data_IF_011042996588
#
_entry.id   IF_011042996588
#
_cell.length_a   1.000
_cell.length_b   1.000
_cell.length_c   1.000
_cell.angle_alpha   90.00
_cell.angle_beta   90.00
_cell.angle_gamma   90.00
#
_symmetry.space_group_name_H-M   'P 1'
#
loop_
_entity.id
_entity.type
_entity.pdbx_description
1 polymer ?
#
# COMPACT_ATOMS: atom_id res chain seq x y z
N UNK A 1 -25.47 16.47 46.33
CA UNK A 1 -26.10 17.41 44.89
C UNK A 1 -24.44 17.90 44.52
N UNK A 2 -24.25 18.94 44.82
CA UNK A 2 -22.86 20.04 45.06
C UNK A 2 -21.85 19.45 44.00
N UNK A 3 -21.48 17.98 44.82
CA UNK A 3 -20.25 17.33 44.46
C UNK A 3 -20.32 16.76 42.90
N UNK A 4 -21.62 16.32 42.55
CA UNK A 4 -21.98 15.80 41.66
C UNK A 4 -22.14 16.84 40.58
N UNK A 5 -22.29 17.89 40.50
CA UNK A 5 -22.88 18.76 39.71
C UNK A 5 -21.22 19.04 38.83
N UNK A 6 -20.48 19.44 40.18
CA UNK A 6 -19.13 19.92 39.59
C UNK A 6 -18.09 18.64 38.91
N UNK A 7 -18.47 17.41 39.54
CA UNK A 7 -17.82 16.29 38.34
C UNK A 7 -18.64 16.27 37.48
N UNK A 8 -19.75 16.60 36.71
CA UNK A 8 -20.64 16.71 35.46
C UNK A 8 -19.81 17.68 34.83
N UNK A 9 -19.19 18.98 35.71
CA UNK A 9 -19.18 20.23 34.94
C UNK A 9 -17.59 19.76 34.10
N UNK A 10 -16.82 19.06 34.89
CA UNK A 10 -14.79 18.75 34.60
C UNK A 10 -15.86 17.80 33.96
N UNK A 11 -16.23 16.70 33.53
CA UNK A 11 -16.68 16.03 32.53
C UNK A 11 -16.48 16.61 31.44
N UNK A 12 -17.84 17.50 31.67
CA UNK A 12 -18.26 18.17 29.96
C UNK A 12 -17.14 18.94 29.70
N UNK A 13 -16.08 19.56 30.39
CA UNK A 13 -15.15 21.01 30.07
C UNK A 13 -14.06 19.79 29.55
N UNK A 14 -13.62 18.27 29.99
CA UNK A 14 -12.96 17.26 29.46
C UNK A 14 -13.23 17.04 28.10
N UNK A 15 -14.23 16.61 28.03
CA UNK A 15 -14.90 16.37 26.86
C UNK A 15 -15.33 17.19 25.55
N UNK A 16 -15.03 18.40 25.82
CA UNK A 16 -14.77 19.39 24.93
C UNK A 16 -14.17 19.93 24.57
N UNK A 17 -13.27 20.24 25.59
CA UNK A 17 -11.45 20.41 25.55
C UNK A 17 -10.98 19.17 24.54
N UNK A 18 -11.25 17.67 24.44
CA UNK A 18 -11.19 16.73 23.54
C UNK A 18 -11.22 16.97 22.12
N UNK A 19 -12.64 17.50 22.34
CA UNK A 19 -13.30 17.62 21.07
C UNK A 19 -12.80 18.63 20.28
N UNK A 20 -12.99 19.91 20.86
CA UNK A 20 -11.95 20.90 20.29
C UNK A 20 -10.95 20.18 19.62
N UNK A 21 -9.35 19.61 20.63
CA UNK A 21 -8.30 19.37 20.00
C UNK A 21 -8.36 18.13 18.90
N UNK A 22 -9.54 17.37 18.90
CA UNK A 22 -9.83 16.47 17.66
C UNK A 22 -10.10 17.20 16.20
N UNK A 23 -10.45 18.29 16.38
CA UNK A 23 -11.17 19.42 15.48
C UNK A 23 -9.74 20.32 14.65
N UNK A 24 -8.78 20.11 15.36
CA UNK A 24 -7.53 20.74 15.12
C UNK A 24 -6.75 19.35 14.05
N UNK A 25 -7.04 18.16 14.37
CA UNK A 25 -6.01 17.55 13.85
C UNK A 25 -7.08 16.79 12.05
N UNK A 26 -6.07 16.42 11.56
CA UNK A 26 -6.69 16.07 10.13
C UNK A 26 -7.16 15.11 9.61
N UNK A 27 -6.39 14.06 10.56
CA UNK A 27 -7.29 12.56 10.67
C UNK A 27 -7.39 12.32 11.97
N UNK A 28 -8.06 13.86 12.53
CA UNK A 28 -8.47 12.82 14.30
C UNK A 28 -7.26 12.48 15.10
N UNK A 29 -7.83 12.65 16.75
CA UNK A 29 -6.73 12.37 17.76
C UNK A 29 -6.73 10.46 17.88
N UNK A 30 -7.65 10.34 17.12
CA UNK A 30 -7.54 8.75 17.81
C UNK A 30 -7.21 7.74 16.65
N UNK A 31 -7.06 8.28 15.40
CA UNK A 31 -6.00 8.08 14.17
C UNK A 31 -4.37 8.44 14.49
N UNK A 32 -4.23 9.59 14.86
CA UNK A 32 -3.13 10.10 15.22
C UNK A 32 -2.69 8.95 16.67
N UNK A 33 -3.60 8.99 17.40
CA UNK A 33 -3.08 7.87 18.32
C UNK A 33 -3.06 6.01 18.01
N UNK A 34 -3.50 6.09 17.03
CA UNK A 34 -3.26 4.18 16.43
C UNK A 34 -2.07 4.38 15.86
N UNK A 35 -1.94 5.52 15.20
CA UNK A 35 -0.57 5.21 14.20
C UNK A 35 1.03 5.41 15.11
N UNK A 36 0.62 6.07 16.08
CA UNK A 36 1.52 6.24 17.30
C UNK A 36 1.75 4.86 18.33
N UNK A 37 0.86 4.05 18.04
CA UNK A 37 0.60 2.41 18.85
C UNK A 37 0.56 1.56 17.83
N UNK A 38 0.79 1.49 16.84
CA UNK A 38 0.89 0.52 16.09
C UNK A 38 2.51 0.25 14.86
N UNK A 39 3.08 -0.53 14.68
CA UNK A 39 3.82 -0.54 14.14
C UNK A 39 3.48 -0.51 12.47
N UNK A 40 4.70 0.21 11.31
CA UNK A 40 4.37 0.61 10.45
C UNK A 40 4.31 -1.06 9.63
N UNK A 41 2.75 -1.18 8.82
CA UNK A 41 2.90 -2.09 7.97
C UNK A 41 3.40 -2.60 6.65
N UNK A 42 4.73 -1.54 6.78
CA UNK A 42 5.55 -1.37 5.71
C UNK A 42 7.00 -2.17 5.97
N UNK A 43 7.20 -1.65 7.92
CA UNK A 43 8.65 -1.92 8.43
C UNK A 43 9.49 -3.14 7.80
N UNK A 44 8.57 -3.97 7.77
CA UNK A 44 9.48 -5.35 7.39
C UNK A 44 8.71 -6.10 6.35
N UNK A 45 10.05 -5.99 5.19
CA UNK A 45 9.71 -7.15 3.65
C UNK A 45 9.72 -8.24 4.09
N UNK A 46 8.96 -9.71 4.18
CA UNK A 46 8.92 -10.44 4.26
C UNK A 46 8.76 -11.29 2.77
N UNK A 47 9.00 -11.05 1.42
CA UNK A 47 9.03 -11.74 0.87
C UNK A 47 10.83 -12.38 0.54
N UNK A 48 11.12 -13.27 -0.40
CA UNK A 48 12.24 -13.16 -0.51
C UNK A 48 13.51 -12.65 -1.05
N UNK A 49 14.78 -12.14 -0.81
CA UNK A 49 15.36 -11.05 -1.41
C UNK A 49 15.64 -11.71 -2.79
N UNK A 50 16.00 -11.13 -3.86
CA UNK A 50 16.30 -11.14 -5.12
C UNK A 50 15.23 -12.00 -6.01
N UNK A 51 13.95 -11.88 -5.64
CA UNK A 51 12.73 -11.95 -6.41
C UNK A 51 11.84 -10.57 -6.83
N UNK A 52 10.41 -10.91 -7.41
CA UNK A 52 10.28 -9.76 -8.36
C UNK A 52 9.23 -9.35 -6.69
N UNK A 53 8.39 -10.40 -5.99
CA UNK A 53 7.52 -9.95 -4.92
C UNK A 53 8.20 -8.87 -3.99
N UNK A 54 9.35 -8.77 -3.71
CA UNK A 54 10.65 -8.31 -2.54
C UNK A 54 10.29 -6.74 -3.33
N UNK A 55 10.96 -6.65 -4.17
CA UNK A 55 11.27 -5.77 -4.90
C UNK A 55 9.98 -4.54 -4.99
N UNK A 56 9.22 -5.59 -5.74
CA UNK A 56 8.13 -4.31 -5.55
C UNK A 56 7.48 -4.14 -4.03
N UNK A 57 7.47 -4.74 -3.61
CA UNK A 57 7.44 -4.47 -1.90
C UNK A 57 8.03 -2.73 -1.81
N UNK A 58 9.52 -3.26 -1.78
CA UNK A 58 10.47 -2.04 -1.47
C UNK A 58 9.99 -0.44 -2.38
N UNK A 59 10.04 -1.07 -3.23
CA UNK A 59 9.00 0.28 -4.24
C UNK A 59 7.42 0.77 -3.71
N UNK A 60 6.86 -0.15 -3.29
CA UNK A 60 5.69 0.45 -2.85
C UNK A 60 6.04 1.66 -1.49
N UNK A 61 6.95 0.68 -0.66
CA UNK A 61 7.73 1.20 0.61
C UNK A 61 8.03 2.61 0.33
N UNK A 62 8.94 2.86 -0.89
CA UNK A 62 9.63 4.07 -1.00
C UNK A 62 8.20 5.32 -1.56
N UNK A 63 7.34 4.99 -2.17
CA UNK A 63 6.52 5.80 -2.65
C UNK A 63 5.41 6.26 -1.38
N UNK A 64 5.74 5.55 -0.31
CA UNK A 64 4.87 5.98 0.93
C UNK A 64 3.53 5.41 0.90
N UNK A 65 3.20 3.79 0.24
CA UNK A 65 2.21 3.50 0.22
C UNK A 65 2.63 1.82 0.69
N UNK A 66 1.63 1.24 1.01
CA UNK A 66 1.36 -0.11 1.67
C UNK A 66 0.66 -1.10 0.65
N UNK A 67 1.43 -2.55 0.80
CA UNK A 67 0.76 -3.82 0.55
C UNK A 67 1.21 -4.32 1.85
N UNK A 68 0.22 -5.47 1.75
CA UNK A 68 0.40 -6.94 2.90
C UNK A 68 1.74 -7.28 2.34
N UNK A 69 2.29 -8.07 3.48
CA UNK A 69 3.50 -8.70 3.39
C UNK A 69 3.07 -10.05 3.70
N UNK A 70 1.73 -10.75 3.03
CA UNK A 70 1.75 -11.97 3.03
C UNK A 70 0.61 -12.45 1.86
N UNK A 71 0.88 -12.11 1.18
CA UNK A 71 0.20 -13.08 -0.09
C UNK A 71 1.18 -13.66 -1.20
N UNK A 72 2.53 -14.28 -0.43
CA UNK A 72 3.27 -15.32 -0.92
C UNK A 72 3.82 -14.83 -2.19
N UNK A 73 3.47 -15.96 -3.27
CA UNK A 73 3.71 -16.00 -4.15
C UNK A 73 3.01 -15.20 -5.36
N UNK A 74 3.59 -14.66 -6.67
CA UNK A 74 2.89 -13.35 -7.46
C UNK A 74 2.13 -13.76 -7.63
N UNK A 75 1.41 -15.43 -8.10
CA UNK A 75 1.03 -16.03 -8.84
C UNK A 75 -0.68 -15.73 -8.19
N UNK A 76 -0.51 -15.51 -6.63
CA UNK A 76 -1.57 -15.09 -5.85
C UNK A 76 -2.03 -14.10 -5.25
N UNK A 77 -1.60 -13.07 -5.84
CA UNK A 77 -1.38 -11.62 -5.28
C UNK A 77 -2.47 -10.70 -5.71
N UNK A 78 -3.81 -11.07 -6.89
CA UNK A 78 -4.13 -10.35 -7.52
C UNK A 78 -5.67 -10.71 -6.63
N UNK A 79 -5.84 -11.89 -6.43
CA UNK A 79 -6.68 -12.67 -5.41
C UNK A 79 -6.87 -12.30 -3.98
N UNK A 80 -5.83 -12.16 -3.30
CA UNK A 80 -5.54 -11.96 -1.82
C UNK A 80 -5.53 -10.42 -1.48
N UNK A 81 -4.88 -9.54 -2.37
CA UNK A 81 -5.29 -8.07 -2.39
C UNK A 81 -6.44 -7.65 -2.79
N UNK A 82 -7.48 -8.30 -3.60
CA UNK A 82 -8.92 -8.22 -3.38
C UNK A 82 -9.20 -8.79 -2.17
N UNK A 83 -9.22 -9.89 -1.63
CA UNK A 83 -9.54 -10.32 -0.10
C UNK A 83 -9.42 -9.33 0.74
N UNK A 84 -8.13 -9.15 1.06
CA UNK A 84 -7.38 -7.47 1.66
C UNK A 84 -8.14 -6.29 1.63
N UNK A 85 -8.99 -6.28 0.37
CA UNK A 85 -9.95 -5.24 0.21
C UNK A 85 -8.91 -4.00 -0.11
N UNK A 86 -7.76 -4.41 -1.49
CA UNK A 86 -7.45 -3.45 -1.95
C UNK A 86 -7.96 -3.39 -3.73
N UNK A 87 -8.07 -2.26 -4.60
CA UNK A 87 -8.79 -2.55 -5.49
C UNK A 87 -7.78 -2.97 -6.58
N UNK A 88 -8.63 -3.95 -7.23
CA UNK A 88 -7.71 -5.12 -7.89
C UNK A 88 -8.50 -5.29 -9.53
N UNK A 89 -8.12 -4.30 -10.72
CA UNK A 89 -8.87 -4.11 -11.96
C UNK A 89 -7.80 -4.05 -13.09
N UNK A 90 -8.56 -4.26 -14.26
CA UNK A 90 -7.67 -3.59 -15.52
C UNK A 90 -7.48 -2.66 -16.09
N UNK A 91 -6.90 -1.69 -15.18
CA UNK A 91 -6.42 -0.47 -15.27
C UNK A 91 -5.13 -0.11 -15.09
N UNK A 92 -4.10 -0.03 -15.79
CA UNK A 92 -2.72 0.41 -15.49
C UNK A 92 -2.60 1.84 -14.65
N UNK A 93 -2.08 2.44 -13.76
CA UNK A 93 -1.49 3.50 -13.01
C UNK A 93 -0.27 3.56 -12.75
N UNK A 94 0.51 4.32 -12.83
CA UNK A 94 1.93 4.62 -12.09
C UNK A 94 1.49 4.72 -10.76
N UNK A 95 2.56 3.70 -10.55
CA UNK A 95 2.56 3.03 -8.59
C UNK A 95 1.65 1.75 -8.23
N UNK A 96 0.60 1.76 -9.60
CA UNK A 96 0.42 0.56 -9.41
C UNK A 96 1.01 -0.92 -9.78
N UNK A 97 0.61 -1.94 -9.53
CA UNK A 97 1.10 -3.10 -9.60
C UNK A 97 0.61 -4.25 -10.60
N UNK A 98 1.59 -4.69 -11.66
CA UNK A 98 1.30 -5.75 -12.55
C UNK A 98 1.55 -6.56 -12.44
N UNK A 99 0.40 -7.71 -12.39
CA UNK A 99 0.18 -8.84 -11.74
C UNK A 99 0.02 -9.92 -13.12
N UNK A 100 0.47 -11.63 -13.30
CA UNK A 100 0.12 -12.81 -14.13
C UNK A 100 0.51 -13.48 -13.16
N UNK A 101 -0.55 -14.71 -13.52
CA UNK A 101 -0.55 -16.14 -12.93
C UNK A 101 0.85 -16.72 -14.25
N UNK A 102 0.75 -16.50 -15.49
CA UNK A 102 2.62 -16.59 -15.86
C UNK A 102 3.39 -17.50 -15.32
N UNK A 103 3.66 -18.44 -15.53
CA UNK A 103 5.37 -18.86 -15.02
C UNK A 103 4.87 -20.18 -14.16
N UNK A 104 5.70 -20.44 -13.28
CA UNK A 104 5.66 -21.46 -11.91
C UNK A 104 4.51 -20.91 -10.54
N UNK A 105 5.15 -19.59 -10.74
CA UNK A 105 4.88 -19.23 -9.60
C UNK A 105 3.82 -17.74 -9.65
N UNK A 106 3.82 -17.24 -11.03
CA UNK A 106 3.32 -16.08 -11.60
C UNK A 106 4.49 -14.95 -11.64
N UNK A 107 4.37 -13.56 -11.67
CA UNK A 107 5.20 -12.49 -11.86
C UNK A 107 4.59 -10.82 -11.26
N UNK A 108 4.83 -10.18 -11.04
CA UNK A 108 4.75 -9.05 -10.32
C UNK A 108 5.96 -7.63 -11.00
N UNK A 109 5.48 -6.44 -11.12
CA UNK A 109 6.13 -5.86 -11.78
C UNK A 109 5.60 -3.93 -11.51
N UNK A 110 6.71 -3.59 -10.72
CA UNK A 110 5.94 -2.07 -9.93
C UNK A 110 6.09 -0.87 -11.58
N UNK A 111 4.78 0.00 -11.80
CA UNK A 111 4.40 0.60 -12.97
C UNK A 111 4.82 1.62 -12.88
N UNK A 112 6.19 2.22 -13.31
CA UNK A 112 6.63 3.65 -13.03
C UNK A 112 5.92 4.08 -13.77
N UNK A 113 5.76 4.62 -14.96
CA UNK A 113 4.60 5.36 -15.65
C UNK A 113 3.93 4.75 -16.80
N UNK A 114 2.56 5.41 -17.11
CA UNK A 114 1.90 5.18 -17.80
C UNK A 114 1.92 6.40 -19.38
N UNK A 115 2.09 6.11 -20.34
CA UNK A 115 2.36 6.70 -21.45
C UNK A 115 1.17 7.42 -21.96
N UNK A 116 0.90 8.37 -22.81
CA UNK A 116 0.00 9.18 -23.79
C UNK A 116 -0.75 7.95 -24.42
N UNK A 117 -0.36 6.68 -25.10
CA UNK A 117 -0.91 5.93 -25.99
C UNK A 117 -1.20 4.65 -25.23
N UNK A 118 -1.21 4.87 -23.94
CA UNK A 118 -1.73 3.52 -23.00
C UNK A 118 -0.53 3.08 -22.67
N UNK A 119 0.23 2.53 -23.41
CA UNK A 119 1.45 1.83 -23.51
C UNK A 119 1.69 2.34 -21.77
N UNK A 120 2.73 1.08 -20.82
CA UNK A 120 3.21 1.82 -19.34
C UNK A 120 4.84 1.21 -19.40
N UNK A 121 5.34 1.79 -18.75
CA UNK A 121 7.01 1.35 -18.42
C UNK A 121 6.77 0.59 -16.84
N UNK A 122 7.55 -0.64 -16.80
CA UNK A 122 7.31 -1.04 -15.68
C UNK A 122 8.86 -1.24 -15.27
N UNK A 123 8.89 -1.35 -13.62
CA UNK A 123 10.26 -2.28 -13.03
C UNK A 123 10.30 -3.15 -12.67
N UNK A 124 11.12 -4.33 -12.38
CA UNK A 124 10.78 -5.79 -11.66
C UNK A 124 12.22 -6.43 -11.73
N UNK A 125 12.09 -7.19 -10.94
CA UNK A 125 13.69 -7.93 -10.39
C UNK A 125 13.34 -9.21 -10.67
N UNK A 126 13.86 -10.23 -11.41
CA UNK A 126 14.03 -11.40 -11.61
C UNK A 126 13.14 -11.36 -12.79
N UNK A 127 12.68 -10.59 -13.50
CA UNK A 127 12.23 -11.15 -14.68
C UNK A 127 13.59 -12.13 -15.61
N UNK A 128 14.96 -11.46 -15.75
CA UNK A 128 15.55 -12.13 -16.48
C UNK A 128 16.49 -12.95 -15.16
N UNK A 129 17.32 -12.31 -14.81
CA UNK A 129 17.93 -13.10 -13.83
C UNK A 129 17.78 -12.46 -12.13
N UNK A 130 18.12 -13.65 -11.07
CA UNK A 130 17.84 -13.52 -9.66
C UNK A 130 18.54 -12.34 -9.58
N UNK A 131 17.72 -11.10 -8.46
CA UNK A 131 18.39 -9.82 -8.15
C UNK A 131 18.71 -9.00 -8.76
N UNK A 132 18.63 -9.27 -10.34
CA UNK A 132 18.66 -8.41 -11.17
C UNK A 132 17.35 -7.29 -11.64
N UNK A 133 17.41 -6.22 -11.66
CA UNK A 133 16.71 -5.49 -11.48
C UNK A 133 16.76 -5.24 -13.05
N UNK A 134 15.11 -5.02 -13.91
CA UNK A 134 15.04 -4.91 -15.18
C UNK A 134 13.95 -3.72 -15.77
N UNK A 135 14.01 -2.93 -16.35
CA UNK A 135 12.59 -1.96 -17.00
C UNK A 135 12.15 -2.56 -18.44
N UNK A 136 11.02 -2.58 -18.39
CA UNK A 136 10.48 -2.99 -19.94
C UNK A 136 8.76 -1.95 -20.02
N UNK A 137 9.12 -1.51 -21.38
CA UNK A 137 7.35 -1.20 -21.90
C UNK A 137 6.66 -2.30 -22.17
N UNK A 138 5.27 -1.79 -21.47
CA UNK A 138 4.21 -2.90 -21.72
C UNK A 138 3.80 -2.12 -22.73
N UNK A 139 3.12 -2.98 -24.26
CA UNK A 139 2.00 -2.05 -24.66
C UNK A 139 0.45 -2.44 -24.62
N UNK A 140 -0.28 -1.75 -25.17
CA UNK A 140 -1.97 -1.53 -24.72
C UNK A 140 -2.46 -2.48 -25.26
N UNK A 141 -1.70 -4.34 -26.21
CA UNK A 141 -2.27 -5.11 -26.89
C UNK A 141 -1.76 -5.88 -25.21
N UNK A 142 -0.41 -6.34 -25.12
CA UNK A 142 0.07 -7.09 -23.58
C UNK A 142 -0.78 -6.66 -22.43
N UNK A 143 -1.48 -5.20 -21.95
CA UNK A 143 -1.90 -4.89 -20.95
C UNK A 143 -3.25 -5.70 -21.08
N UNK A 144 -3.84 -6.01 -21.80
CA UNK A 144 -4.67 -6.91 -21.20
C UNK A 144 -4.54 -8.28 -21.19
N UNK A 145 -3.49 -9.05 -20.75
CA UNK A 145 -3.12 -9.99 -20.22
C UNK A 145 -2.81 -10.07 -18.40
N UNK A 146 -3.10 -9.01 -17.88
CA UNK A 146 -2.29 -8.69 -16.89
C UNK A 146 -3.68 -8.38 -15.79
N UNK A 147 -3.11 -8.26 -14.25
CA UNK A 147 -4.31 -7.39 -13.14
C UNK A 147 -3.63 -6.49 -12.67
N UNK A 148 -4.20 -5.31 -12.22
CA UNK A 148 -3.41 -4.09 -11.92
C UNK A 148 -4.06 -4.02 -10.48
N UNK A 149 -3.27 -3.89 -9.57
CA UNK A 149 -3.08 -4.11 -8.14
C UNK A 149 -3.02 -2.48 -7.37
N UNK A 150 -3.45 -1.68 -6.82
CA UNK A 150 -3.57 -0.54 -5.96
C UNK A 150 -3.17 -0.53 -4.90
N UNK A 151 -2.05 -0.24 -4.82
CA UNK A 151 -1.54 0.43 -3.36
C UNK A 151 -2.47 1.42 -2.36
N UNK A 152 -1.97 0.65 -1.26
CA UNK A 152 -3.12 2.41 -0.25
C UNK A 152 -1.94 2.87 0.04
N UNK A 153 -2.62 3.82 0.86
CA UNK A 153 -1.57 5.38 1.38
C UNK A 153 -1.18 4.43 2.53
N UNK A 154 0.13 4.52 2.38
CA UNK A 154 1.00 4.21 4.01
C UNK A 154 0.98 5.58 4.99
N UNK A 155 -0.41 5.35 5.95
CA UNK A 155 -0.17 6.25 7.56
C UNK A 155 1.30 6.57 8.29
N UNK A 156 1.93 5.89 8.19
CA UNK A 156 2.92 5.44 8.85
C UNK A 156 4.64 6.13 8.19
N UNK A 157 4.29 6.65 6.53
CA UNK A 157 5.67 6.81 5.79
C UNK A 157 6.13 8.19 6.18
N UNK A 158 5.09 9.08 6.60
CA UNK A 158 5.81 10.69 6.91
C UNK A 158 6.90 10.69 7.87
N UNK A 159 6.63 9.30 8.68
CA UNK A 159 7.07 9.83 10.30
C UNK A 159 8.47 9.02 10.65
N UNK A 160 9.35 9.11 9.82
CA UNK A 160 10.97 8.49 10.13
C UNK A 160 11.81 9.64 10.18
#
# INVERSE_FOLDING_TARGET
MKRIILAVIIITAAVFSLVYADSKIENGLIEELKILLTPDPMENNTYDQGECTYYVFDKVKEDGMMIERSWGDAEYWAERADEDGYVVNDIPEAGALMQTDRGEIGHVAYIESVNDDGSFDVSEMNFLESYEVSERTITTEEAADYKYIHPKVNKHADRE
#
